data_IF_423753551187
#
_entry.id   IF_423753551187
#
_cell.length_a   1.000
_cell.length_b   1.000
_cell.length_c   1.000
_cell.angle_alpha   90.00
_cell.angle_beta   90.00
_cell.angle_gamma   90.00
#
_symmetry.space_group_name_H-M   'P 1'
#
loop_
_entity.id
_entity.type
_entity.pdbx_description
1 polymer ?
#
# COMPACT_ATOMS: atom_id res chain seq x y z
N UNK A 1 -36.94 46.55 -28.83
CA UNK A 1 -36.45 47.63 -28.15
C UNK A 1 -34.80 47.11 -28.64
N UNK A 2 -33.93 47.80 -29.70
CA UNK A 2 -32.64 47.51 -29.61
C UNK A 2 -31.97 47.63 -28.76
N UNK A 3 -31.63 46.69 -28.12
CA UNK A 3 -30.65 46.51 -27.07
C UNK A 3 -28.98 46.98 -27.43
N UNK A 4 -28.34 47.90 -26.86
CA UNK A 4 -27.11 48.13 -27.60
C UNK A 4 -26.05 47.37 -27.65
N UNK A 5 -25.06 47.07 -28.32
CA UNK A 5 -24.02 46.44 -28.16
C UNK A 5 -23.18 46.45 -27.68
N UNK A 6 -22.99 47.66 -26.65
CA UNK A 6 -22.11 47.20 -25.66
C UNK A 6 -22.64 46.70 -24.72
N UNK A 7 -24.15 46.89 -23.88
CA UNK A 7 -24.60 46.04 -23.22
C UNK A 7 -25.04 44.48 -23.01
N UNK A 8 -24.96 44.20 -24.86
CA UNK A 8 -24.96 42.37 -25.19
C UNK A 8 -23.79 41.89 -24.72
N UNK A 9 -22.78 42.83 -24.94
CA UNK A 9 -21.23 42.22 -24.72
C UNK A 9 -20.71 42.45 -23.08
N UNK A 10 -21.17 43.14 -22.36
CA UNK A 10 -21.53 42.98 -21.01
C UNK A 10 -21.94 42.02 -20.25
N UNK A 11 -23.17 42.09 -20.34
CA UNK A 11 -24.29 40.72 -20.15
C UNK A 11 -23.32 39.27 -20.38
N UNK A 12 -22.98 39.37 -21.97
CA UNK A 12 -22.12 38.23 -22.06
C UNK A 12 -21.05 37.58 -21.35
N UNK A 13 -20.45 38.55 -20.77
CA UNK A 13 -19.15 38.49 -19.89
C UNK A 13 -19.50 37.76 -18.38
N UNK A 14 -20.25 38.77 -17.94
CA UNK A 14 -21.18 38.63 -16.97
C UNK A 14 -21.80 37.07 -16.65
N UNK A 15 -22.74 36.68 -17.43
CA UNK A 15 -22.87 35.74 -17.85
C UNK A 15 -21.96 34.06 -18.24
N UNK A 16 -20.65 34.76 -18.59
CA UNK A 16 -19.44 33.64 -18.38
C UNK A 16 -19.16 33.25 -17.05
N UNK A 17 -18.64 34.10 -16.74
CA UNK A 17 -18.24 34.34 -15.06
C UNK A 17 -18.84 33.43 -14.12
N UNK A 18 -20.63 34.24 -14.32
CA UNK A 18 -21.92 33.43 -13.53
C UNK A 18 -21.67 32.12 -13.54
N UNK A 19 -21.68 31.74 -14.92
CA UNK A 19 -21.96 30.08 -15.06
C UNK A 19 -20.40 29.59 -14.66
N UNK A 20 -19.18 30.05 -14.88
CA UNK A 20 -18.15 29.18 -13.83
C UNK A 20 -17.81 29.46 -12.57
N UNK A 21 -18.41 30.48 -11.87
CA UNK A 21 -18.32 30.23 -10.45
C UNK A 21 -19.67 29.45 -10.09
N UNK A 22 -20.48 29.18 -10.86
CA UNK A 22 -21.75 28.30 -10.63
C UNK A 22 -21.09 26.81 -10.59
N UNK A 23 -20.22 26.45 -11.67
CA UNK A 23 -19.78 24.94 -11.74
C UNK A 23 -18.67 25.15 -10.64
N UNK A 24 -18.09 25.68 -9.73
CA UNK A 24 -17.02 25.55 -8.97
C UNK A 24 -17.92 25.37 -7.69
N UNK A 25 -18.81 25.37 -7.14
CA UNK A 25 -20.33 25.45 -5.99
C UNK A 25 -20.76 24.32 -5.84
N UNK A 26 -20.77 23.62 -7.66
CA UNK A 26 -21.91 22.39 -7.67
C UNK A 26 -19.92 21.67 -7.86
N UNK A 27 -19.97 20.56 -7.06
CA UNK A 27 -18.77 19.54 -7.10
C UNK A 27 -19.30 18.59 -8.33
N UNK A 28 -19.26 19.17 -9.28
CA UNK A 28 -19.62 18.39 -10.34
C UNK A 28 -18.20 17.27 -10.87
N UNK A 29 -17.20 17.59 -10.48
CA UNK A 29 -16.38 16.77 -10.69
C UNK A 29 -15.62 16.14 -9.27
N UNK A 30 -16.26 14.60 -9.13
CA UNK A 30 -16.19 13.84 -8.18
C UNK A 30 -14.40 13.74 -8.03
N UNK A 31 -14.55 14.50 -6.60
CA UNK A 31 -13.28 14.50 -6.02
C UNK A 31 -13.00 12.88 -5.20
N UNK A 32 -12.34 12.29 -6.01
CA UNK A 32 -11.71 10.85 -5.30
C UNK A 32 -10.81 11.15 -4.88
N UNK A 33 -11.23 11.19 -3.26
CA UNK A 33 -10.67 11.08 -2.03
C UNK A 33 -10.08 9.70 -2.09
N UNK A 34 -8.89 9.84 -1.36
CA UNK A 34 -8.09 8.53 -0.64
C UNK A 34 -8.85 8.28 0.65
N UNK A 35 -9.41 6.97 0.68
CA UNK A 35 -10.01 6.84 1.46
C UNK A 35 -8.73 6.51 2.57
N UNK A 36 -8.49 7.31 3.84
CA UNK A 36 -7.25 7.53 5.01
C UNK A 36 -7.86 6.42 6.24
N UNK A 37 -9.17 5.99 5.97
CA UNK A 37 -9.86 5.29 6.79
C UNK A 37 -9.37 3.91 6.70
N UNK A 38 -8.98 3.35 5.46
CA UNK A 38 -8.29 2.01 5.73
C UNK A 38 -7.00 1.85 7.25
N UNK A 39 -7.15 1.29 8.22
CA UNK A 39 -6.88 0.60 9.08
C UNK A 39 -5.53 0.48 9.05
N UNK A 40 -4.53 0.65 9.45
CA UNK A 40 -3.10 0.27 9.31
C UNK A 40 -3.12 -0.81 9.70
N UNK A 41 -2.17 -2.18 9.06
CA UNK A 41 -2.89 -3.53 8.92
C UNK A 41 -2.29 -3.97 9.77
N UNK A 42 -2.93 -4.80 10.57
CA UNK A 42 -2.71 -5.13 12.09
C UNK A 42 -1.10 -5.25 12.26
N UNK A 43 -0.64 -5.26 13.22
CA UNK A 43 1.19 -5.74 13.06
C UNK A 43 0.91 -7.29 13.11
N UNK A 44 1.83 -7.83 12.75
CA UNK A 44 2.05 -9.53 12.42
C UNK A 44 2.46 -9.99 14.10
N UNK A 45 1.31 -10.65 14.45
CA UNK A 45 1.19 -11.06 16.27
C UNK A 45 3.13 -11.43 16.13
N UNK A 46 3.87 -10.86 17.05
CA UNK A 46 5.13 -11.25 17.40
C UNK A 46 4.85 -12.46 18.11
N UNK A 47 5.07 -13.30 17.89
CA UNK A 47 4.69 -14.75 19.00
C UNK A 47 6.15 -14.19 19.52
N UNK A 48 5.88 -14.57 20.56
CA UNK A 48 6.32 -14.66 21.79
C UNK A 48 6.78 -15.82 22.11
N UNK A 49 7.73 -16.44 21.61
CA UNK A 49 8.12 -17.57 22.43
C UNK A 49 8.89 -18.08 23.56
N UNK A 50 7.71 -18.09 24.23
CA UNK A 50 8.13 -18.39 25.92
C UNK A 50 9.18 -19.67 25.82
N UNK A 51 9.49 -20.18 25.31
CA UNK A 51 10.12 -21.65 24.93
C UNK A 51 10.68 -22.25 23.68
N UNK A 52 11.55 -22.77 24.25
CA UNK A 52 12.67 -23.24 22.77
C UNK A 52 11.77 -24.25 21.89
N UNK A 53 11.90 -23.88 20.32
CA UNK A 53 11.11 -23.74 19.70
C UNK A 53 12.04 -25.28 18.64
N UNK A 54 11.18 -26.16 18.32
CA UNK A 54 11.81 -27.18 17.52
C UNK A 54 11.87 -26.88 15.83
N UNK A 55 12.85 -27.05 15.35
CA UNK A 55 12.62 -26.64 13.99
C UNK A 55 13.36 -27.54 13.10
N UNK A 56 12.46 -28.00 12.06
CA UNK A 56 12.81 -28.65 10.62
C UNK A 56 13.70 -28.04 10.09
N UNK A 57 15.08 -27.69 9.48
CA UNK A 57 15.67 -27.92 8.39
C UNK A 57 15.83 -28.68 7.02
N UNK A 58 14.68 -27.84 6.38
CA UNK A 58 14.73 -28.81 4.66
C UNK A 58 15.40 -28.76 3.78
N UNK A 59 15.83 -27.40 3.39
CA UNK A 59 16.71 -26.69 2.32
C UNK A 59 17.70 -25.96 3.12
N UNK A 60 19.04 -25.60 1.93
CA UNK A 60 19.70 -24.12 2.58
C UNK A 60 20.02 -24.04 1.37
N UNK A 61 19.62 -22.57 0.74
CA UNK A 61 20.14 -21.46 -0.19
C UNK A 61 19.11 -22.52 -1.48
N UNK A 62 17.87 -22.62 -1.05
CA UNK A 62 17.18 -23.55 -2.09
C UNK A 62 17.27 -25.11 -2.36
N UNK A 63 18.68 -25.71 -1.97
CA UNK A 63 18.76 -26.76 -2.61
C UNK A 63 18.58 -27.91 -1.34
N UNK A 64 17.92 -29.06 -1.43
CA UNK A 64 17.42 -30.22 -0.28
C UNK A 64 18.64 -30.66 0.26
N UNK A 65 18.17 -30.41 1.58
CA UNK A 65 19.06 -31.12 2.39
C UNK A 65 18.75 -32.88 2.17
N UNK A 66 19.73 -33.44 1.44
CA UNK A 66 19.81 -35.11 1.54
C UNK A 66 21.06 -35.53 2.36
N UNK A 67 20.33 -36.34 3.45
CA UNK A 67 21.33 -37.02 3.85
C UNK A 67 21.77 -38.41 4.21
N UNK A 68 22.47 -38.73 2.98
CA UNK A 68 23.04 -39.85 2.29
C UNK A 68 23.88 -40.33 2.91
N UNK A 69 24.82 -40.01 3.52
CA UNK A 69 26.01 -40.93 4.77
C UNK A 69 26.69 -39.92 5.73
N UNK A 70 26.60 -40.59 6.94
CA UNK A 70 27.02 -40.12 8.42
C UNK A 70 28.45 -40.31 8.01
N UNK A 71 29.29 -39.06 7.72
CA UNK A 71 30.94 -39.52 7.57
C UNK A 71 30.97 -39.56 8.74
N UNK A 72 31.72 -40.58 9.46
CA UNK A 72 31.96 -40.72 11.02
C UNK A 72 32.23 -39.99 12.10
N UNK A 73 32.81 -38.30 11.55
CA UNK A 73 33.00 -37.29 12.44
C UNK A 73 31.83 -36.47 12.39
N UNK A 74 30.84 -36.58 12.55
CA UNK A 74 29.73 -35.82 12.89
C UNK A 74 29.12 -37.03 13.69
N UNK A 75 29.02 -36.96 14.86
CA UNK A 75 28.20 -37.92 15.75
C UNK A 75 27.27 -37.01 16.27
N UNK A 76 27.21 -35.91 16.00
CA UNK A 76 26.41 -34.90 17.00
C UNK A 76 25.50 -34.05 16.11
N UNK A 77 24.96 -34.18 14.91
CA UNK A 77 24.43 -33.72 14.40
C UNK A 77 25.06 -32.61 13.25
N UNK A 78 24.04 -31.81 12.38
CA UNK A 78 24.65 -30.43 11.73
C UNK A 78 24.62 -29.05 12.46
N UNK A 79 26.14 -28.62 12.69
CA UNK A 79 26.51 -27.76 13.70
C UNK A 79 25.79 -26.82 12.60
N UNK A 80 24.96 -25.75 13.99
CA UNK A 80 24.47 -24.53 13.02
C UNK A 80 24.76 -23.37 14.02
N UNK A 81 25.05 -22.12 13.25
CA UNK A 81 25.29 -21.02 13.71
C UNK A 81 24.43 -19.93 14.02
N UNK A 82 23.30 -19.53 14.39
CA UNK A 82 22.32 -18.13 14.05
C UNK A 82 22.99 -16.87 15.41
N UNK A 83 23.26 -16.19 13.99
CA UNK A 83 23.46 -14.54 14.18
C UNK A 83 22.57 -13.26 14.66
N UNK A 84 22.62 -12.93 15.51
CA UNK A 84 21.50 -11.64 15.79
C UNK A 84 21.92 -10.79 15.34
#
# INVERSE_FOLDING_TARGET
MKTDIYTKIVLTVIAIFLALNFFKEINIIPTAKADTTAATPAPIPNAIQSAPVDVNITHVNGIPITITTFSSGFREGIPVEIRK
#
